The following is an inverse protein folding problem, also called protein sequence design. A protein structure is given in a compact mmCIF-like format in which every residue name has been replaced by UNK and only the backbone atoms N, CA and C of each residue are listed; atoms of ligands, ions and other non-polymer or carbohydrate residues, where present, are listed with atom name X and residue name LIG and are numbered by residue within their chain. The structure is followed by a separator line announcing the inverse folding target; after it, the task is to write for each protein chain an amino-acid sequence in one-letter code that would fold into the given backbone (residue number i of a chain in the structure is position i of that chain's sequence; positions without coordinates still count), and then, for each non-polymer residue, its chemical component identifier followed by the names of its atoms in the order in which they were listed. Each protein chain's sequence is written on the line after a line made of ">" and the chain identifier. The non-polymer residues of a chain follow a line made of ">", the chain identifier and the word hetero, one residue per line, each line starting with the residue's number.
data_IF_791810639812
#
_entry.id   IF_791810639812
#
_cell.length_a   1.000
_cell.length_b   1.000
_cell.length_c   1.000
_cell.angle_alpha   90.00
_cell.angle_beta   90.00
_cell.angle_gamma   90.00
#
_symmetry.space_group_name_H-M   'P 1'
#
loop_
_entity.id
_entity.type
_entity.pdbx_description
1 polymer ?
#
# COMPACT_ATOMS: atom_id res chain seq x y z
N UNK A 1 -4.34 -19.55 8.43
CA UNK A 1 -3.39 -19.86 8.66
C UNK A 1 -2.33 -20.29 7.61
N UNK A 2 -2.73 -20.74 6.54
CA UNK A 2 -1.80 -21.52 5.85
C UNK A 2 -1.18 -20.39 4.34
N UNK A 3 -1.58 -19.38 4.21
CA UNK A 3 -1.35 -18.14 3.06
C UNK A 3 -0.60 -17.70 3.22
N UNK A 4 -0.37 -16.95 4.88
CA UNK A 4 0.37 -16.35 5.53
C UNK A 4 2.00 -17.07 5.16
N UNK A 5 1.76 -18.19 5.39
CA UNK A 5 2.99 -19.11 5.40
C UNK A 5 3.78 -18.85 3.87
N UNK A 6 3.20 -19.29 2.93
CA UNK A 6 2.90 -18.91 1.68
C UNK A 6 3.89 -17.60 0.96
N UNK A 7 3.55 -16.98 1.83
CA UNK A 7 3.82 -15.83 1.43
C UNK A 7 4.80 -15.39 1.86
N UNK A 8 5.30 -15.74 3.41
CA UNK A 8 6.51 -15.57 3.89
C UNK A 8 7.19 -16.68 3.08
N UNK A 9 7.36 -17.87 2.60
CA UNK A 9 8.34 -18.64 1.97
C UNK A 9 8.75 -17.74 0.75
N UNK A 10 7.43 -17.46 -0.23
CA UNK A 10 8.22 -16.54 -1.34
C UNK A 10 8.53 -15.21 -1.20
N UNK A 11 8.67 -14.66 -0.12
CA UNK A 11 9.43 -13.32 -0.18
C UNK A 11 10.76 -13.82 0.03
N UNK A 12 11.16 -14.66 1.41
CA UNK A 12 11.69 -15.48 1.37
C UNK A 12 12.72 -15.45 0.26
N UNK A 13 12.31 -16.41 -0.20
CA UNK A 13 13.03 -16.66 -1.80
C UNK A 13 13.07 -15.77 -2.95
N UNK A 14 12.46 -14.90 -2.25
CA UNK A 14 12.88 -13.19 -3.07
C UNK A 14 13.90 -12.42 -2.44
N UNK A 15 14.53 -13.46 -1.47
CA UNK A 15 15.60 -12.35 -0.67
C UNK A 15 14.82 -11.38 0.62
N UNK A 16 13.41 -11.37 0.66
CA UNK A 16 13.46 -10.38 1.89
C UNK A 16 13.57 -11.13 3.24
N UNK A 17 13.70 -9.96 4.14
CA UNK A 17 13.88 -10.41 5.42
C UNK A 17 13.16 -10.00 6.41
N UNK A 18 12.16 -10.34 6.98
CA UNK A 18 10.88 -9.79 7.94
C UNK A 18 11.74 -9.22 9.21
N UNK A 19 11.08 -8.70 9.79
CA UNK A 19 11.39 -8.16 10.86
C UNK A 19 9.88 -7.06 11.24
N UNK A 20 9.72 -7.79 12.40
CA UNK A 20 8.11 -7.57 12.71
C UNK A 20 6.92 -7.85 11.85
N UNK A 21 6.08 -6.92 11.73
CA UNK A 21 5.11 -6.73 11.03
C UNK A 21 5.67 -6.44 9.09
N UNK A 22 6.96 -6.05 8.89
CA UNK A 22 7.98 -5.46 7.77
C UNK A 22 8.48 -6.56 7.11
N UNK A 23 8.25 -6.19 6.03
CA UNK A 23 9.48 -6.95 5.36
C UNK A 23 10.56 -6.30 4.30
N UNK A 24 11.47 -6.53 4.50
CA UNK A 24 13.26 -5.69 4.06
C UNK A 24 13.84 -6.33 3.01
N UNK A 25 14.23 -5.67 1.82
CA UNK A 25 15.05 -6.47 1.09
C UNK A 25 16.20 -5.41 0.95
N UNK A 26 17.51 -6.02 1.17
CA UNK A 26 18.98 -5.14 0.86
C UNK A 26 18.79 -4.21 -0.32
N UNK A 27 18.26 -4.66 -1.49
CA UNK A 27 18.52 -3.82 -2.51
C UNK A 27 17.48 -2.76 -3.13
N UNK A 28 16.72 -2.61 -2.02
CA UNK A 28 15.00 -1.91 -2.14
C UNK A 28 15.33 -0.98 -0.66
N UNK A 29 14.48 0.56 -1.17
CA UNK A 29 14.50 1.62 -0.97
C UNK A 29 12.80 1.28 0.37
N UNK A 30 12.36 0.18 -0.27
CA UNK A 30 11.03 0.04 -0.01
C UNK A 30 11.00 -1.17 0.99
N UNK A 31 9.94 -1.24 1.95
CA UNK A 31 9.61 -2.07 2.79
C UNK A 31 8.06 -2.48 2.45
N UNK A 32 7.39 -3.86 2.46
CA UNK A 32 6.36 -4.39 2.24
C UNK A 32 5.64 -5.04 3.79
N UNK A 33 4.20 -4.35 3.45
CA UNK A 33 3.70 -4.68 4.96
C UNK A 33 2.29 -4.99 4.62
N UNK A 34 1.51 -6.21 5.41
CA UNK A 34 0.36 -6.53 5.04
C UNK A 34 -0.50 -5.96 6.48
N UNK A 35 -1.58 -5.45 5.98
CA UNK A 35 -2.85 -4.83 6.85
C UNK A 35 -3.38 -6.23 6.74
N UNK A 36 -3.97 -5.69 8.49
CA UNK A 36 -5.16 -7.03 8.85
C UNK A 36 -6.62 -6.56 8.25
N UNK A 37 -7.33 -7.34 7.24
CA UNK A 37 -8.56 -7.49 6.70
C UNK A 37 -9.55 -6.72 7.89
N UNK A 38 -10.64 -6.18 7.39
CA UNK A 38 -11.05 -5.80 6.11
C UNK A 38 -9.76 -4.64 5.83
N UNK A 39 -9.73 -4.54 4.40
CA UNK A 39 -8.67 -3.28 3.80
C UNK A 39 -9.17 -1.92 4.19
N UNK A 40 -8.95 -1.29 4.91
CA UNK A 40 -10.00 0.09 5.36
C UNK A 40 -8.88 1.24 5.27
N UNK A 41 -9.55 2.69 4.91
CA UNK A 41 -9.17 3.82 4.85
C UNK A 41 -9.76 4.80 6.45
N UNK A 42 -8.79 5.11 7.06
CA UNK A 42 -9.86 5.23 8.58
C UNK A 42 -10.57 4.46 8.80
N UNK A 43 -12.19 4.95 8.50
CA UNK A 43 -13.60 4.39 9.37
C UNK A 43 -13.99 3.56 8.04
N UNK A 44 -13.73 3.72 6.92
CA UNK A 44 -14.19 3.47 5.72
C UNK A 44 -13.60 2.39 5.18
N UNK A 45 -14.40 1.08 5.15
CA UNK A 45 -13.87 -0.20 4.39
C UNK A 45 -13.82 -0.12 2.81
N UNK A 46 -12.66 -0.67 2.15
CA UNK A 46 -13.13 -0.44 0.75
C UNK A 46 -13.42 -1.30 0.18
N UNK A 47 -14.52 -0.63 -1.23
CA UNK A 47 -15.32 -1.52 -1.70
C UNK A 47 -15.46 -1.92 -2.89
N UNK A 48 -14.52 -1.02 -3.44
CA UNK A 48 -14.40 -1.01 -5.28
C UNK A 48 -12.34 -0.98 -4.99
N UNK A 49 -12.21 -2.10 -6.09
CA UNK A 49 -10.73 -2.16 -6.43
C UNK A 49 -10.87 -1.98 -8.11
N UNK A 50 -9.45 -1.41 -8.44
CA UNK A 50 -8.65 -1.88 -9.32
C UNK A 50 -7.63 -2.38 -9.85
N UNK A 51 -7.53 -3.30 -11.19
CA UNK A 51 -6.55 -4.15 -11.21
C UNK A 51 -5.21 -3.90 -12.29
N UNK A 52 -4.03 -4.22 -12.13
CA UNK A 52 -3.24 -3.82 -13.03
C UNK A 52 -2.58 -5.14 -13.29
N UNK A 53 -3.01 -6.33 -14.17
CA UNK A 53 -2.58 -7.45 -14.01
C UNK A 53 -3.28 -8.20 -13.22
N UNK A 54 -2.39 -8.72 -12.05
CA UNK A 54 -2.52 -9.73 -11.01
C UNK A 54 -2.36 -8.66 -9.80
N UNK A 55 -2.27 -7.29 -9.68
CA UNK A 55 -2.08 -6.27 -8.80
C UNK A 55 -3.16 -5.86 -8.40
N UNK A 56 -3.73 -6.10 -7.18
CA UNK A 56 -5.20 -5.00 -6.77
C UNK A 56 -4.40 -3.96 -6.25
N UNK A 57 -5.43 -2.50 -7.22
CA UNK A 57 -5.05 -1.67 -6.13
C UNK A 57 -6.25 -1.01 -5.68
N UNK A 58 -6.30 0.19 -4.97
CA UNK A 58 -6.88 1.19 -4.35
C UNK A 58 -7.18 2.08 -5.39
N UNK A 59 -8.81 2.43 -5.68
CA UNK A 59 -9.84 3.58 -6.62
C UNK A 59 -8.43 4.34 -6.37
N UNK A 60 -8.61 5.31 -7.52
CA UNK A 60 -7.93 7.21 -7.07
C UNK A 60 -8.26 7.80 -6.16
N UNK A 61 -9.53 7.71 -5.73
CA UNK A 61 -10.12 8.71 -5.08
C UNK A 61 -9.58 7.89 -2.98
N UNK A 62 -9.45 6.57 -2.80
CA UNK A 62 -9.19 5.80 -1.66
C UNK A 62 -7.84 5.72 -1.62
N UNK A 63 -7.35 5.95 -2.74
CA UNK A 63 -5.41 6.13 -3.20
C UNK A 63 -5.33 7.38 -2.50
N UNK A 64 -6.21 8.72 -2.36
CA UNK A 64 -5.62 10.03 -2.36
C UNK A 64 -6.19 9.92 -0.81
N UNK A 65 -7.20 9.49 -0.65
CA UNK A 65 -7.83 9.50 1.20
C UNK A 65 -7.12 8.76 1.75
N UNK A 66 -6.11 8.32 1.83
CA UNK A 66 -4.89 7.43 2.46
C UNK A 66 -3.80 8.08 2.20
N UNK A 67 -2.83 8.53 1.33
CA UNK A 67 -2.18 9.55 1.58
C UNK A 67 -2.41 10.85 2.27
N UNK A 68 -3.63 11.79 2.11
CA UNK A 68 -3.92 12.51 2.51
C UNK A 68 -4.11 12.42 4.46
N UNK A 69 -4.52 10.78 4.94
CA UNK A 69 -4.70 10.84 6.34
C UNK A 69 -3.24 10.44 6.49
N UNK A 70 -2.26 9.98 5.81
CA UNK A 70 -0.72 10.24 6.37
C UNK A 70 -0.18 11.24 6.55
N UNK A 71 -0.40 12.35 5.50
CA UNK A 71 0.06 13.85 5.67
C UNK A 71 -0.57 14.19 6.77
N UNK A 72 -1.55 14.67 7.34
CA UNK A 72 -3.20 15.01 8.16
C UNK A 72 -2.05 15.13 9.59
N UNK A 73 -2.07 13.54 9.82
CA UNK A 73 -1.68 12.51 11.22
C UNK A 73 0.11 12.44 11.20
N UNK A 74 0.81 12.59 10.39
CA UNK A 74 2.47 12.20 10.86
C UNK A 74 2.78 13.48 10.02
N UNK A 75 2.04 14.59 9.22
CA UNK A 75 2.95 15.41 8.70
C UNK A 75 3.91 14.52 7.92
N UNK A 76 3.54 14.18 6.53
CA UNK A 76 4.36 12.95 5.78
C UNK A 76 3.72 14.10 4.37
N UNK A 77 5.15 14.76 4.18
CA UNK A 77 4.94 15.57 2.78
C UNK A 77 5.24 15.07 1.52
N UNK A 78 5.83 13.82 1.51
CA UNK A 78 6.14 12.46 0.76
C UNK A 78 4.37 12.41 -0.04
N UNK A 79 3.74 12.26 0.97
CA UNK A 79 2.72 11.44 0.72
C UNK A 79 1.35 12.70 0.13
N UNK A 80 1.90 13.76 0.74
CA UNK A 80 0.44 15.02 -0.11
C UNK A 80 1.05 14.82 -1.52
N UNK A 81 3.01 14.90 -1.76
CA UNK A 81 3.22 14.99 -3.35
C UNK A 81 2.42 13.77 -4.16
N UNK A 82 2.31 12.86 -3.61
CA UNK A 82 2.00 11.71 -4.35
C UNK A 82 0.55 12.05 -4.16
N UNK A 83 -0.58 12.17 -3.06
CA UNK A 83 -2.03 12.25 -3.62
C UNK A 83 -2.25 13.72 -4.68
N UNK A 84 -1.25 14.44 -5.06
CA UNK A 84 -1.45 15.71 -5.90
C UNK A 84 -1.07 15.18 -6.97
N UNK A 85 -0.05 14.15 -7.29
CA UNK A 85 0.46 13.24 -8.58
C UNK A 85 -0.70 12.68 -9.00
N UNK A 86 -1.68 11.90 -8.43
CA UNK A 86 -2.58 10.86 -8.32
C UNK A 86 -4.08 11.98 -8.94
N UNK A 87 -4.22 13.05 -8.00
CA UNK A 87 -5.24 14.06 -8.52
C UNK A 87 -4.87 14.45 -9.51
N UNK A 88 -3.78 14.72 -10.18
CA UNK A 88 -3.27 15.69 -11.51
C UNK A 88 -3.49 14.49 -12.61
N UNK A 89 -3.03 13.02 -12.33
CA UNK A 89 -3.37 12.28 -13.58
C UNK A 89 -4.94 12.21 -13.89
N UNK A 90 -5.57 11.89 -12.61
CA UNK A 90 -7.36 12.12 -13.26
C UNK A 90 -7.83 13.00 -14.03
N UNK A 91 -7.24 13.75 -13.79
CA UNK A 91 -7.70 15.28 -14.72
C UNK A 91 -7.16 15.60 -16.31
N UNK A 92 -6.54 14.52 -16.47
CA UNK A 92 -5.77 14.04 -18.09
C UNK A 92 -6.17 13.06 -18.78
N UNK A 93 -7.52 12.57 -18.19
CA UNK A 93 -8.42 11.64 -19.00
C UNK A 93 -9.68 11.83 -19.37
#
# INVERSE_FOLDING_TARGET
>A
MKIVQKIKSALKELGFVQKGRYFYHPDSAFFIEFVTPPVSVGKETIKNYNYLGAITLLSPTDCVKDRLASFYYWNDRQALEQATMVCKEQKNV
#
